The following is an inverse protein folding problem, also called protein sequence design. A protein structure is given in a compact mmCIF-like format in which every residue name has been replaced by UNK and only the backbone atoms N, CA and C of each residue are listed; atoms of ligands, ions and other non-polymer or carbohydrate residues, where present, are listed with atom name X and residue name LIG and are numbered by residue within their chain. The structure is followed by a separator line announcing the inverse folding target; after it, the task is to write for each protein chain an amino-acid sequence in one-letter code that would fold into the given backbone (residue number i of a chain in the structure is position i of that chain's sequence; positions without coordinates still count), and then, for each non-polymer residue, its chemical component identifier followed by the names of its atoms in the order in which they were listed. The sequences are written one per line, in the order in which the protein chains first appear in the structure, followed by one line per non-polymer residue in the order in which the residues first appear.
data_IF_752680980619
#
_entry.id   IF_752680980619
#
_cell.length_a   1.000
_cell.length_b   1.000
_cell.length_c   1.000
_cell.angle_alpha   90.00
_cell.angle_beta   90.00
_cell.angle_gamma   90.00
#
_symmetry.space_group_name_H-M   'P 1'
#
loop_
_entity.id
_entity.type
_entity.pdbx_description
1 polymer ?
#
# COMPACT_ATOMS: atom_id res chain seq x y z
N UNK A 1 50.52 18.50 -10.63
CA UNK A 1 49.73 17.81 -11.12
C UNK A 1 49.14 16.81 -9.88
N UNK A 2 48.47 17.08 -9.05
CA UNK A 2 48.22 16.01 -7.78
C UNK A 2 46.56 15.37 -8.64
N UNK A 3 46.69 13.82 -8.68
CA UNK A 3 45.65 13.00 -9.03
C UNK A 3 44.46 13.22 -7.81
N UNK A 4 43.76 13.73 -8.23
CA UNK A 4 42.05 13.32 -7.19
C UNK A 4 42.01 12.40 -7.12
N UNK A 5 42.29 11.47 -5.71
CA UNK A 5 41.39 10.14 -5.66
C UNK A 5 40.00 10.58 -5.28
N UNK A 6 39.48 10.26 -6.39
CA UNK A 6 37.80 10.10 -6.37
C UNK A 6 37.58 9.11 -5.30
N UNK A 7 37.03 9.07 -4.25
CA UNK A 7 36.43 7.91 -3.18
C UNK A 7 35.52 7.49 -4.21
N UNK A 8 35.64 5.64 -4.17
CA UNK A 8 34.67 5.03 -4.70
C UNK A 8 33.41 5.03 -3.78
N UNK A 9 32.09 5.30 -3.81
CA UNK A 9 30.78 5.23 -2.57
C UNK A 9 31.19 3.47 -2.36
N UNK A 10 31.52 3.55 -1.17
CA UNK A 10 31.67 2.26 -0.26
C UNK A 10 30.37 1.81 -0.49
N UNK A 11 30.11 0.80 -0.75
CA UNK A 11 28.06 -0.37 -0.87
C UNK A 11 28.49 -0.51 0.21
N UNK A 12 28.02 0.18 1.29
CA UNK A 12 27.74 -0.35 2.91
C UNK A 12 26.42 -2.00 2.87
N UNK A 13 26.97 -3.22 2.86
CA UNK A 13 25.76 -3.76 3.10
C UNK A 13 25.07 -3.24 3.96
N UNK A 14 23.86 -3.59 3.54
CA UNK A 14 22.44 -2.66 4.39
C UNK A 14 22.52 -3.92 5.94
N UNK A 15 22.51 -3.24 6.80
CA UNK A 15 22.93 -3.48 8.42
C UNK A 15 21.10 -3.15 8.59
N UNK A 16 20.75 -4.23 9.45
CA UNK A 16 19.18 -4.25 10.17
C UNK A 16 19.38 -3.46 11.19
N UNK A 17 18.59 -2.21 10.69
CA UNK A 17 18.41 -1.25 12.02
C UNK A 17 17.06 -1.41 12.92
N UNK A 18 16.23 -2.40 12.70
CA UNK A 18 15.06 -2.69 13.75
C UNK A 18 14.53 -3.79 13.12
N UNK A 19 13.90 -4.57 13.76
CA UNK A 19 12.85 -5.57 14.08
C UNK A 19 11.83 -5.22 14.32
N UNK A 20 10.39 -5.46 14.28
CA UNK A 20 9.11 -5.47 14.39
C UNK A 20 8.62 -6.45 14.20
N UNK A 21 8.27 -7.46 15.40
CA UNK A 21 7.29 -8.44 15.46
C UNK A 21 5.41 -7.60 16.15
N UNK A 22 4.82 -8.57 15.77
CA UNK A 22 3.28 -8.63 16.13
C UNK A 22 2.14 -9.49 15.21
N UNK A 23 2.55 -9.01 14.15
CA UNK A 23 1.44 -9.52 13.05
C UNK A 23 1.46 -11.29 13.48
N UNK A 24 0.64 -11.83 12.78
CA UNK A 24 0.25 -13.20 13.47
C UNK A 24 0.04 -14.51 12.24
N UNK A 25 0.97 -13.65 10.82
CA UNK A 25 0.57 -13.91 9.70
C UNK A 25 1.39 -12.93 8.49
N UNK A 26 1.90 -13.20 7.24
CA UNK A 26 2.77 -13.00 6.28
C UNK A 26 2.10 -11.36 6.23
N UNK A 27 2.97 -10.16 6.55
CA UNK A 27 2.67 -9.00 6.18
C UNK A 27 3.01 -8.54 4.81
N UNK A 28 1.55 -8.20 3.97
CA UNK A 28 1.52 -8.07 2.74
C UNK A 28 2.03 -6.73 2.11
N UNK A 29 2.09 -5.79 2.75
CA UNK A 29 2.68 -4.37 2.61
C UNK A 29 2.96 -4.20 3.93
N UNK A 30 3.88 -2.89 3.41
CA UNK A 30 5.30 -2.29 4.72
C UNK A 30 5.76 -1.14 4.43
N UNK A 31 4.78 0.40 4.49
CA UNK A 31 4.82 1.68 4.05
C UNK A 31 5.60 2.85 4.96
N UNK A 32 6.77 3.72 4.73
CA UNK A 32 7.56 4.41 5.26
C UNK A 32 6.23 5.52 5.79
N UNK A 33 5.85 6.16 7.03
CA UNK A 33 5.24 7.50 6.86
C UNK A 33 6.58 8.93 6.76
N UNK A 34 6.48 9.13 5.58
CA UNK A 34 7.43 10.64 5.67
C UNK A 34 7.57 11.49 6.42
N UNK A 35 8.87 12.00 7.21
CA UNK A 35 8.74 12.60 8.24
C UNK A 35 9.01 12.27 9.59
N UNK A 36 8.24 10.81 9.89
CA UNK A 36 7.95 10.02 10.95
C UNK A 36 8.52 8.97 10.96
N UNK A 37 9.60 8.61 12.07
CA UNK A 37 9.71 7.20 12.38
C UNK A 37 8.57 6.24 12.45
N UNK A 38 8.10 6.16 11.40
CA UNK A 38 6.91 4.96 11.33
C UNK A 38 7.11 4.47 10.18
N UNK A 39 5.98 3.18 10.55
CA UNK A 39 5.76 2.64 9.40
C UNK A 39 4.39 1.97 9.61
N UNK A 40 3.90 2.00 8.69
CA UNK A 40 2.24 1.34 8.10
C UNK A 40 2.24 -0.21 7.59
N UNK A 41 1.49 -1.14 8.15
CA UNK A 41 1.63 -2.65 7.87
C UNK A 41 0.67 -3.24 7.50
N UNK A 42 0.03 -4.05 6.43
CA UNK A 42 -0.94 -4.75 6.30
C UNK A 42 -0.41 -6.03 6.23
N UNK A 43 -1.57 -7.17 6.83
CA UNK A 43 -1.26 -8.81 6.59
C UNK A 43 -2.51 -9.27 6.62
N UNK A 44 -2.12 -10.88 5.99
CA UNK A 44 -3.17 -11.68 5.96
C UNK A 44 -3.68 -11.81 7.53
N UNK A 45 -3.04 -11.47 8.38
CA UNK A 45 -3.88 -11.70 9.50
C UNK A 45 -4.97 -10.96 9.80
N UNK A 46 -5.45 -9.91 8.85
CA UNK A 46 -6.64 -8.84 8.84
C UNK A 46 -6.27 -7.90 9.76
N UNK A 47 -4.62 -7.22 9.91
CA UNK A 47 -4.89 -5.98 10.47
C UNK A 47 -3.90 -5.71 9.48
N UNK A 48 -4.45 -3.85 10.01
CA UNK A 48 -3.99 -2.97 9.76
C UNK A 48 -3.18 -2.36 10.85
N UNK A 49 -1.78 -2.21 10.91
CA UNK A 49 -1.09 -1.56 11.66
C UNK A 49 -0.08 -0.41 11.46
N UNK A 50 -0.19 0.53 12.18
CA UNK A 50 0.57 1.83 12.50
C UNK A 50 1.28 1.52 13.62
N UNK A 51 2.83 1.90 13.08
CA UNK A 51 3.68 1.42 14.14
C UNK A 51 4.70 2.89 13.92
N UNK A 52 4.72 3.58 15.49
CA UNK A 52 5.77 4.86 15.47
C UNK A 52 7.00 4.27 16.85
N UNK A 53 8.23 4.63 16.25
CA UNK A 53 9.26 4.42 17.37
C UNK A 53 9.04 5.29 18.46
N UNK A 54 9.30 5.30 19.04
CA UNK A 54 9.62 5.67 20.86
C UNK A 54 11.11 6.42 20.84
N UNK A 55 11.16 7.21 22.27
CA UNK A 55 12.64 7.34 22.57
C UNK A 55 13.26 6.62 22.67
N UNK A 56 12.99 5.39 23.25
CA UNK A 56 13.23 3.93 23.42
C UNK A 56 14.01 3.03 22.48
N UNK A 57 13.70 3.73 21.44
CA UNK A 57 14.12 2.91 20.12
C UNK A 57 13.46 1.98 19.43
N UNK A 58 11.97 1.62 20.52
CA UNK A 58 11.23 0.60 19.92
C UNK A 58 10.09 1.15 19.14
N UNK A 59 9.57 0.45 18.01
CA UNK A 59 8.63 0.68 17.53
C UNK A 59 7.14 0.14 18.52
N UNK A 60 5.90 1.04 18.44
CA UNK A 60 4.76 0.53 19.04
C UNK A 60 3.74 0.69 18.55
N UNK A 61 2.82 -0.09 18.22
CA UNK A 61 1.45 -0.05 17.29
C UNK A 61 0.45 0.99 17.87
N UNK A 62 0.58 2.03 17.50
CA UNK A 62 -0.16 3.67 17.53
C UNK A 62 -1.26 3.22 16.97
N UNK A 63 -1.68 2.63 16.46
CA UNK A 63 -3.09 1.96 15.49
C UNK A 63 -2.93 0.28 15.40
N UNK A 64 -4.50 -0.32 15.96
CA UNK A 64 -4.51 -1.79 15.59
C UNK A 64 -6.02 -1.40 15.15
N UNK A 65 -5.47 -2.36 13.73
CA UNK A 65 -7.10 -2.27 13.40
C UNK A 65 -7.26 -3.72 12.26
N UNK A 66 -9.01 -4.27 12.73
CA UNK A 66 -9.06 -5.72 12.37
C UNK A 66 -9.84 -5.17 11.07
N UNK A 67 -9.69 -6.41 9.87
CA UNK A 67 -10.51 -6.37 8.58
C UNK A 67 -11.51 -7.39 8.61
N UNK A 68 -12.08 -7.83 7.64
CA UNK A 68 -13.14 -8.52 7.74
C UNK A 68 -12.75 -9.68 6.97
N UNK A 69 -11.76 -9.66 5.81
CA UNK A 69 -10.70 -10.32 5.19
C UNK A 69 -9.27 -9.90 4.98
N UNK A 70 -8.58 -11.06 5.02
CA UNK A 70 -6.82 -10.61 4.48
C UNK A 70 -6.32 -9.81 3.72
N UNK A 71 -5.88 -8.92 4.02
CA UNK A 71 -5.05 -7.55 3.43
C UNK A 71 -4.44 -8.38 2.29
N UNK A 72 -4.63 -7.91 1.19
CA UNK A 72 -3.40 -8.13 0.21
C UNK A 72 -2.59 -7.32 -0.54
N UNK A 73 -3.06 -6.10 -0.75
CA UNK A 73 -2.37 -4.89 -1.31
C UNK A 73 -2.91 -3.83 -0.55
N UNK A 74 -1.84 -2.30 -0.14
CA UNK A 74 -1.90 -1.32 0.24
C UNK A 74 -1.12 0.01 -0.56
N UNK A 75 -1.99 1.03 -0.67
CA UNK A 75 -1.28 2.35 -1.20
C UNK A 75 -1.38 3.20 0.24
N UNK A 76 -0.77 4.34 0.80
CA UNK A 76 -0.47 5.48 1.72
C UNK A 76 -0.02 6.36 0.93
N UNK A 77 -0.96 7.55 0.93
CA UNK A 77 -0.85 8.74 0.18
C UNK A 77 -0.36 9.77 1.63
N UNK A 78 0.71 10.44 1.71
CA UNK A 78 0.80 11.04 3.42
C UNK A 78 -0.29 12.21 3.37
N UNK A 79 0.10 13.05 2.31
CA UNK A 79 -0.52 14.86 2.27
C UNK A 79 -1.80 14.55 2.50
N UNK A 80 -2.92 13.72 1.93
CA UNK A 80 -4.29 13.85 2.23
C UNK A 80 -4.51 12.53 3.59
N UNK A 81 -3.41 11.99 4.31
CA UNK A 81 -3.57 11.09 5.45
C UNK A 81 -4.59 9.82 4.93
N UNK A 82 -4.62 9.41 3.61
CA UNK A 82 -5.35 8.29 3.34
C UNK A 82 -4.68 7.18 2.94
N UNK A 83 -5.15 6.28 3.22
CA UNK A 83 -4.85 4.97 2.95
C UNK A 83 -6.05 3.64 2.73
N UNK A 84 -5.93 3.19 1.41
CA UNK A 84 -6.27 2.54 0.20
C UNK A 84 -5.92 0.77 1.06
N UNK A 85 -6.74 -0.12 0.99
CA UNK A 85 -6.50 -1.32 1.63
C UNK A 85 -7.32 -3.08 0.45
N UNK A 86 -6.78 -3.10 -0.11
CA UNK A 86 -7.21 -4.32 -1.06
C UNK A 86 -7.18 -5.88 -0.23
N UNK A 87 -8.30 -6.20 -0.26
CA UNK A 87 -8.41 -7.59 0.14
C UNK A 87 -8.43 -9.06 -0.75
N UNK A 88 -8.31 -9.66 0.02
CA UNK A 88 -8.39 -11.21 -0.76
C UNK A 88 -10.38 -11.46 -1.51
N UNK A 89 -11.24 -10.60 -0.54
CA UNK A 89 -12.66 -10.78 -0.99
C UNK A 89 -12.99 -10.05 -2.26
N UNK A 90 -11.83 -9.38 -2.49
CA UNK A 90 -11.58 -7.79 -3.36
C UNK A 90 -12.35 -6.75 -3.45
N UNK A 91 -12.18 -6.67 -1.83
CA UNK A 91 -12.59 -5.21 -1.56
C UNK A 91 -11.62 -4.82 -1.58
N UNK A 92 -11.97 -3.33 -1.92
CA UNK A 92 -10.82 -1.83 -1.71
C UNK A 92 -11.21 -1.00 -0.64
N UNK A 93 -10.79 -1.14 0.78
CA UNK A 93 -11.42 -0.18 1.87
C UNK A 93 -10.36 1.32 1.78
N UNK A 94 -11.29 2.40 2.27
CA UNK A 94 -10.50 3.59 2.41
C UNK A 94 -11.04 4.02 3.96
N UNK A 95 -9.32 4.16 4.50
CA UNK A 95 -9.36 4.31 5.65
C UNK A 95 -8.67 6.55 5.55
N UNK A 96 -8.94 7.11 6.72
CA UNK A 96 -8.55 8.29 7.06
C UNK A 96 -7.37 8.34 8.29
N UNK A 97 -6.25 8.61 8.50
CA UNK A 97 -5.32 9.00 9.18
C UNK A 97 -5.14 9.96 10.19
N UNK A 98 -5.06 10.09 11.53
CA UNK A 98 -5.04 10.96 12.23
C UNK A 98 -3.97 11.79 12.52
N UNK A 99 -3.79 13.29 12.50
CA UNK A 99 -3.05 13.74 12.55
C UNK A 99 -1.18 13.25 13.35
N UNK A 100 -1.77 12.73 14.36
CA UNK A 100 -0.83 11.90 15.56
C UNK A 100 -1.01 10.80 15.61
N UNK A 101 -1.11 9.97 14.19
CA UNK A 101 -1.05 8.34 13.88
C UNK A 101 -2.06 7.90 15.27
N UNK A 102 -2.70 8.07 16.05
CA UNK A 102 -3.64 7.28 17.07
C UNK A 102 -4.89 7.04 16.35
N UNK A 103 -5.36 7.49 15.40
CA UNK A 103 -6.66 6.91 15.27
C UNK A 103 -6.96 6.45 13.69
N UNK A 104 -7.61 5.67 13.08
CA UNK A 104 -7.44 5.51 12.26
C UNK A 104 -9.61 4.98 11.88
N UNK A 105 -10.01 6.22 10.37
CA UNK A 105 -11.55 6.08 10.63
C UNK A 105 -11.53 5.72 8.99
N UNK A 106 -12.52 4.54 9.08
CA UNK A 106 -13.81 4.08 8.19
C UNK A 106 -14.17 5.46 7.25
N UNK A 107 -13.48 5.05 5.81
CA UNK A 107 -14.18 6.33 4.68
C UNK A 107 -15.44 5.03 3.88
N UNK A 108 -15.04 4.41 2.94
CA UNK A 108 -15.71 3.65 2.31
C UNK A 108 -15.16 2.46 2.01
N UNK A 109 -15.74 1.63 1.24
CA UNK A 109 -15.62 -0.33 0.49
C UNK A 109 -15.98 0.20 -0.61
N UNK A 110 -14.93 -0.22 -1.65
CA UNK A 110 -15.26 -0.04 -3.05
C UNK A 110 -14.91 -1.99 -3.40
N UNK A 111 -16.09 -2.22 -4.34
CA UNK A 111 -16.44 -3.81 -4.55
C UNK A 111 -15.56 -3.88 -5.84
N UNK A 112 -14.50 -4.00 -5.66
CA UNK A 112 -13.57 -3.39 -7.04
C UNK A 112 -13.08 -4.64 -8.14
N UNK A 113 -13.46 -6.11 -7.33
CA UNK A 113 -12.92 -7.01 -7.89
C UNK A 113 -13.80 -8.45 -7.00
N UNK A 114 -13.70 -9.63 -7.79
CA UNK A 114 -14.69 -10.47 -7.66
C UNK A 114 -13.61 -11.22 -6.60
N UNK A 115 -12.13 -11.34 -7.15
CA UNK A 115 -11.09 -11.95 -6.02
C UNK A 115 -9.99 -11.32 -5.51
N UNK A 116 -9.17 -11.75 -5.31
CA UNK A 116 -7.87 -11.04 -4.33
C UNK A 116 -7.25 -9.74 -5.28
N UNK A 117 -7.50 -8.97 -4.60
CA UNK A 117 -6.78 -7.57 -4.88
C UNK A 117 -5.30 -7.49 -5.10
N UNK A 118 -4.53 -8.00 -6.04
CA UNK A 118 -2.98 -7.88 -6.40
C UNK A 118 -2.41 -6.39 -6.02
N UNK A 119 -2.98 -5.24 -6.80
CA UNK A 119 -2.34 -3.76 -6.45
C UNK A 119 -3.32 -2.76 -6.66
N UNK A 120 -3.12 -1.67 -5.79
CA UNK A 120 -3.63 -0.54 -5.18
C UNK A 120 -2.58 1.08 -5.56
N UNK A 121 -3.20 1.72 -6.59
CA UNK A 121 -2.76 2.67 -6.67
C UNK A 121 -3.62 3.86 -6.72
N UNK A 122 -3.14 5.24 -5.75
CA UNK A 122 -4.16 6.02 -5.65
C UNK A 122 -3.67 7.28 -6.39
N UNK A 123 -4.94 8.11 -7.16
CA UNK A 123 -3.93 9.61 -7.57
C UNK A 123 -5.10 10.52 -7.28
N UNK A 124 -4.70 11.28 -6.01
CA UNK A 124 -5.49 12.76 -5.96
C UNK A 124 -5.49 13.83 -7.04
N UNK A 125 -4.46 13.69 -7.90
CA UNK A 125 -5.09 14.49 -9.37
C UNK A 125 -6.85 14.53 -10.00
N UNK A 126 -6.50 13.54 -10.19
CA UNK A 126 -7.67 12.70 -10.87
C UNK A 126 -8.86 12.14 -9.38
N UNK A 127 -8.46 12.28 -8.27
CA UNK A 127 -9.18 11.62 -7.12
C UNK A 127 -9.61 10.15 -7.29
N UNK A 128 -8.97 9.23 -8.18
CA UNK A 128 -9.40 7.76 -8.22
C UNK A 128 -8.33 6.93 -7.53
N UNK A 129 -8.97 5.76 -7.20
CA UNK A 129 -8.25 4.56 -7.06
C UNK A 129 -8.51 4.03 -8.06
N UNK A 130 -7.25 3.07 -8.09
CA UNK A 130 -7.01 2.46 -9.38
C UNK A 130 -6.66 0.90 -8.71
N UNK A 131 -7.41 -0.19 -9.11
CA UNK A 131 -6.99 -1.25 -8.40
C UNK A 131 -6.96 -2.48 -9.81
N UNK A 132 -5.97 -3.86 -9.35
CA UNK A 132 -5.82 -4.96 -10.08
C UNK A 132 -5.90 -6.12 -9.07
N UNK A 133 -7.19 -7.09 -9.78
CA UNK A 133 -7.31 -8.20 -8.87
C UNK A 133 -6.89 -9.63 -10.31
N UNK A 134 -7.26 -10.66 -9.18
CA UNK A 134 -7.27 -11.83 -9.95
C UNK A 134 -8.50 -12.07 -11.03
N UNK A 135 -9.54 -11.56 -10.73
CA UNK A 135 -10.20 -11.67 -11.07
C UNK A 135 -9.85 -11.44 -12.90
N UNK A 136 -8.63 -10.98 -13.16
CA UNK A 136 -8.31 -10.16 -14.26
C UNK A 136 -8.84 -8.64 -15.00
N UNK A 137 -9.30 -8.27 -14.11
CA UNK A 137 -9.17 -6.99 -14.33
C UNK A 137 -8.62 -5.66 -13.64
N UNK A 138 -8.78 -4.88 -14.16
CA UNK A 138 -8.38 -3.50 -13.79
C UNK A 138 -9.65 -2.51 -13.55
N UNK A 139 -9.40 -2.01 -12.63
CA UNK A 139 -11.15 -1.38 -11.51
C UNK A 139 -10.66 0.10 -11.47
N UNK A 140 -11.32 1.06 -11.99
CA UNK A 140 -11.12 2.72 -11.43
C UNK A 140 -11.95 3.02 -11.24
N UNK A 141 -12.15 3.80 -9.55
CA UNK A 141 -13.32 4.49 -9.10
C UNK A 141 -13.02 5.97 -8.57
N UNK A 142 -14.11 6.66 -8.76
CA UNK A 142 -13.77 7.70 -7.99
C UNK A 142 -13.65 7.86 -6.69
N UNK A 143 -12.80 8.52 -6.05
CA UNK A 143 -12.65 8.26 -4.34
C UNK A 143 -13.43 9.57 -3.53
N UNK A 144 -14.34 10.72 -4.73
CA UNK A 144 -15.07 12.01 -4.28
C UNK A 144 -16.40 11.05 -4.22
N UNK A 145 -17.25 10.64 -4.95
CA UNK A 145 -18.45 10.04 -5.24
C UNK A 145 -18.38 8.49 -4.67
N UNK A 146 -17.42 7.76 -4.81
CA UNK A 146 -17.56 6.31 -4.62
C UNK A 146 -17.90 5.64 -5.73
N UNK A 147 -18.23 6.13 -6.51
CA UNK A 147 -19.04 5.62 -8.29
C UNK A 147 -17.78 4.53 -8.53
N UNK A 148 -18.02 3.60 -9.12
CA UNK A 148 -17.34 2.98 -10.42
C UNK A 148 -17.55 3.75 -11.64
N UNK A 149 -15.94 3.94 -12.11
CA UNK A 149 -15.60 4.84 -13.26
C UNK A 149 -15.67 3.66 -14.24
N UNK A 150 -14.99 2.67 -13.98
CA UNK A 150 -15.12 1.73 -15.26
C UNK A 150 -13.65 0.67 -14.93
N UNK A 151 -13.79 -0.25 -15.68
CA UNK A 151 -13.36 -1.84 -15.63
C UNK A 151 -12.35 -2.45 -17.03
N UNK A 152 -11.58 -2.76 -17.53
CA UNK A 152 -10.85 -3.22 -18.30
C UNK A 152 -10.63 -4.98 -17.95
N UNK A 153 -11.14 -5.82 -18.54
CA UNK A 153 -10.49 -7.07 -18.35
C UNK A 153 -9.43 -7.42 -19.85
N UNK A 154 -8.44 -8.31 -18.85
CA UNK A 154 -7.20 -8.89 -19.44
C UNK A 154 -7.77 -10.35 -19.75
N UNK A 155 -6.58 -11.20 -20.51
CA UNK A 155 -6.78 -12.95 -20.39
C UNK A 155 -5.84 -13.14 -19.46
N UNK A 156 -5.26 -12.21 -18.47
CA UNK A 156 -4.58 -12.87 -17.74
C UNK A 156 -4.48 -11.56 -16.39
N UNK A 157 -4.27 -12.40 -15.26
CA UNK A 157 -4.12 -11.09 -14.10
C UNK A 157 -3.17 -10.37 -14.04
N UNK A 158 -3.29 -9.12 -13.35
CA UNK A 158 -1.71 -8.37 -13.63
C UNK A 158 -1.22 -8.20 -11.92
N UNK A 159 -0.21 -8.20 -11.85
CA UNK A 159 0.08 -8.47 -10.63
C UNK A 159 0.95 -7.22 -9.65
N UNK A 160 1.09 -6.24 -10.62
CA UNK A 160 1.47 -4.52 -9.92
C UNK A 160 0.75 -3.93 -10.73
N UNK A 161 0.39 -2.61 -10.26
CA UNK A 161 0.46 -1.35 -11.03
C UNK A 161 1.31 0.05 -10.89
N UNK A 162 2.18 0.40 -11.28
CA UNK A 162 2.72 1.47 -11.20
C UNK A 162 2.12 2.49 -12.32
N UNK A 163 2.34 3.98 -11.13
CA UNK A 163 1.87 5.39 -11.78
C UNK A 163 2.85 5.80 -11.76
N UNK A 164 3.58 6.10 -12.76
CA UNK A 164 4.75 7.67 -13.01
C UNK A 164 4.27 8.88 -12.58
N UNK A 165 5.39 9.81 -11.17
CA UNK A 165 4.74 11.14 -11.34
C UNK A 165 4.80 12.00 -12.22
N UNK A 166 4.15 11.43 -12.98
CA UNK A 166 4.20 12.47 -14.34
C UNK A 166 3.03 11.97 -15.39
N UNK A 167 1.47 11.25 -14.83
CA UNK A 167 0.67 11.09 -15.48
C UNK A 167 -0.06 9.80 -16.27
N UNK A 168 0.78 8.88 -16.58
CA UNK A 168 0.23 7.77 -16.81
C UNK A 168 0.24 6.23 -16.44
N UNK A 169 -0.94 5.88 -15.58
CA UNK A 169 -0.71 4.12 -14.94
C UNK A 169 -0.54 3.43 -15.72
N UNK A 170 0.41 2.35 -15.79
CA UNK A 170 1.40 1.34 -16.40
C UNK A 170 0.69 0.00 -15.58
N UNK A 171 0.09 -0.92 -15.71
CA UNK A 171 0.20 -2.38 -15.50
C UNK A 171 0.89 -3.10 -15.71
N UNK A 172 1.78 -3.38 -14.92
CA UNK A 172 2.42 -4.77 -15.64
C UNK A 172 1.67 -6.32 -15.15
N UNK A 173 1.57 -7.15 -16.52
CA UNK A 173 1.11 -8.03 -16.54
C UNK A 173 1.93 -9.67 -16.01
N UNK A 174 1.52 -10.44 -15.22
CA UNK A 174 2.56 -11.25 -14.81
C UNK A 174 1.83 -12.74 -15.92
N UNK A 175 2.57 -12.94 -16.18
CA UNK A 175 2.17 -14.42 -17.01
C UNK A 175 2.59 -15.69 -16.38
N UNK A 176 2.39 -16.22 -15.68
CA UNK A 176 2.86 -17.61 -14.44
C UNK A 176 1.82 -18.73 -15.51
N UNK A 177 2.29 -19.16 -16.95
CA UNK A 177 2.48 -20.52 -17.34
C UNK A 177 3.19 -21.53 -16.47
N UNK A 178 1.71 -22.13 -16.05
CA UNK A 178 1.75 -23.59 -15.77
C UNK A 178 1.34 -24.48 -17.05
#
# INVERSE_FOLDING_TARGET
MAAEIHSRPQSSRPVLLSKIEGHQDAVTAALLIPKEDGVITASEDRTIRVWLKRDSGQYWPSIYHTMASPCSAMTYHHDSRRIFVGQDNGAVMEFHVSEDFNKMNFIKTYPAHQNRVSAIIFSVTSEWVVSTGHDKCVSWMCTRSGDVLGRHVFTSWASCLQCPLKGWASACLGSLSQ
#
